data_IF_562242981629
#
_entry.id   IF_562242981629
#
_cell.length_a   1.000
_cell.length_b   1.000
_cell.length_c   1.000
_cell.angle_alpha   90.00
_cell.angle_beta   90.00
_cell.angle_gamma   90.00
#
_symmetry.space_group_name_H-M   'P 1'
#
loop_
_entity.id
_entity.type
_entity.pdbx_description
1 polymer ?
#
# COMPACT_ATOMS: atom_id res chain seq x y z
N UNK A 1 26.35 -5.59 -12.68
CA UNK A 1 25.47 -6.67 -12.32
C UNK A 1 25.59 -5.90 -10.82
N UNK A 2 24.16 -6.35 -10.22
CA UNK A 2 24.22 -6.07 -8.98
C UNK A 2 24.27 -7.28 -8.51
N UNK A 3 25.20 -7.32 -6.84
CA UNK A 3 25.44 -8.50 -6.24
C UNK A 3 23.81 -8.87 -5.90
N UNK A 4 23.63 -9.82 -5.88
CA UNK A 4 22.40 -10.38 -5.35
C UNK A 4 22.60 -10.85 -3.77
N UNK A 5 21.70 -10.20 -3.07
CA UNK A 5 21.71 -10.13 -1.40
C UNK A 5 21.41 -11.78 -1.44
N UNK A 6 22.43 -12.15 -0.02
CA UNK A 6 22.03 -13.89 0.07
C UNK A 6 21.10 -13.86 1.40
N UNK A 7 21.27 -12.77 1.95
CA UNK A 7 20.39 -13.24 3.40
C UNK A 7 19.30 -11.99 3.28
N UNK A 8 18.38 -12.47 3.84
CA UNK A 8 17.11 -11.39 3.96
C UNK A 8 16.34 -11.25 5.60
N UNK A 9 16.24 -10.58 6.44
CA UNK A 9 15.44 -10.43 7.19
C UNK A 9 13.66 -10.40 7.10
N UNK A 10 13.52 -9.55 6.47
CA UNK A 10 12.19 -9.55 6.01
C UNK A 10 11.97 -10.00 4.42
N UNK A 11 10.47 -10.56 4.07
CA UNK A 11 10.89 -11.48 2.68
C UNK A 11 9.10 -11.42 2.68
N UNK A 12 8.94 -10.05 1.90
CA UNK A 12 7.34 -10.30 1.33
C UNK A 12 6.44 -10.84 0.11
N UNK A 13 5.78 -11.80 0.04
CA UNK A 13 5.40 -12.56 -0.78
C UNK A 13 3.95 -11.88 -1.21
N UNK A 14 4.71 -11.33 -2.77
CA UNK A 14 3.30 -10.46 -3.28
C UNK A 14 3.18 -8.80 -3.32
N UNK A 15 3.66 -8.23 -4.38
CA UNK A 15 3.84 -6.43 -3.97
C UNK A 15 3.04 -6.20 -4.68
N UNK A 16 1.28 -6.75 -4.35
CA UNK A 16 -0.10 -5.53 -4.20
C UNK A 16 -0.11 -4.47 -3.06
N UNK A 17 -0.82 -3.86 -2.85
CA UNK A 17 -1.25 -2.88 -2.45
C UNK A 17 -0.52 -2.98 -0.73
N UNK A 18 -1.18 -4.32 -0.10
CA UNK A 18 -0.91 -5.08 1.24
C UNK A 18 0.59 -5.31 1.46
N UNK A 19 0.91 -5.95 0.18
CA UNK A 19 3.07 -6.06 0.66
C UNK A 19 3.60 -4.61 0.36
N UNK A 20 3.05 -4.00 -0.66
CA UNK A 20 4.17 -2.52 -0.83
C UNK A 20 3.69 -1.78 0.37
N UNK A 21 2.54 -1.47 0.68
CA UNK A 21 2.28 -0.79 1.98
C UNK A 21 3.06 -1.52 3.21
N UNK A 22 3.34 -2.60 3.42
CA UNK A 22 3.94 -3.27 4.69
C UNK A 22 5.36 -2.83 4.31
N UNK A 23 5.78 -3.44 2.91
CA UNK A 23 7.44 -2.60 3.19
C UNK A 23 7.41 -1.52 3.58
N UNK A 24 6.58 -0.45 2.67
CA UNK A 24 6.97 0.85 3.43
C UNK A 24 7.07 1.48 4.51
N UNK A 25 6.12 1.10 5.43
CA UNK A 25 5.58 1.07 6.44
C UNK A 25 7.07 0.24 7.34
N UNK A 26 7.18 -0.63 7.43
CA UNK A 26 8.68 -1.72 7.67
C UNK A 26 10.00 -0.61 7.89
N UNK A 27 10.22 -0.52 6.26
CA UNK A 27 11.46 0.77 5.83
C UNK A 27 11.17 1.73 6.84
N UNK A 28 10.57 2.28 6.94
CA UNK A 28 10.44 3.70 7.66
C UNK A 28 10.57 3.62 9.67
N UNK A 29 10.07 2.34 9.67
CA UNK A 29 10.10 2.07 11.26
C UNK A 29 11.55 1.50 11.07
N UNK A 30 12.43 0.90 10.82
CA UNK A 30 13.38 0.40 10.41
C UNK A 30 14.00 0.32 9.71
N UNK A 31 14.76 1.16 9.33
CA UNK A 31 15.45 1.00 8.08
C UNK A 31 16.66 0.34 7.69
N UNK A 32 17.66 -0.21 8.64
CA UNK A 32 18.56 -0.85 8.46
C UNK A 32 17.80 -2.55 8.13
N UNK A 33 16.59 -2.97 7.80
CA UNK A 33 16.25 -4.12 7.62
C UNK A 33 16.58 -4.36 6.18
N UNK A 34 16.83 -5.46 5.84
CA UNK A 34 16.93 -5.85 4.46
C UNK A 34 15.86 -6.44 4.52
N UNK A 35 15.17 -6.17 3.40
CA UNK A 35 13.76 -6.30 2.96
C UNK A 35 13.56 -6.53 1.41
N UNK A 36 12.84 -7.77 1.10
CA UNK A 36 12.34 -7.88 -0.22
C UNK A 36 10.92 -8.21 -0.21
N UNK A 37 10.74 -7.89 -1.82
CA UNK A 37 9.24 -8.04 -2.34
C UNK A 37 9.22 -9.07 -3.13
N UNK A 38 8.61 -9.86 -2.99
CA UNK A 38 9.05 -11.54 -4.35
C UNK A 38 7.12 -11.22 -5.26
N UNK A 39 7.14 -10.79 -6.21
CA UNK A 39 6.27 -10.47 -6.96
C UNK A 39 6.26 -11.60 -8.15
N UNK A 40 5.13 -12.00 -8.86
CA UNK A 40 5.35 -13.25 -9.87
C UNK A 40 5.02 -12.50 -10.78
N UNK A 41 4.35 -11.72 -11.02
CA UNK A 41 3.96 -10.82 -11.90
C UNK A 41 4.24 -9.35 -12.27
N UNK A 42 5.43 -8.46 -12.49
CA UNK A 42 5.64 -7.23 -12.75
C UNK A 42 4.46 -6.11 -13.60
N UNK A 43 3.85 -6.85 -14.51
CA UNK A 43 2.19 -6.45 -15.02
C UNK A 43 1.11 -6.13 -13.61
N UNK A 44 0.71 -7.00 -12.65
CA UNK A 44 -0.04 -6.98 -11.92
C UNK A 44 -1.34 -7.25 -12.04
N UNK A 45 -1.56 -8.07 -13.43
CA UNK A 45 -2.80 -8.34 -14.33
C UNK A 45 -3.66 -9.19 -13.49
N UNK A 46 -3.39 -9.76 -12.85
CA UNK A 46 -4.45 -11.28 -11.80
C UNK A 46 -4.12 -10.47 -10.32
N UNK A 47 -3.03 -9.86 -10.13
CA UNK A 47 -3.11 -9.51 -8.43
C UNK A 47 -4.59 -8.61 -7.97
N UNK A 48 -4.77 -8.87 -6.89
CA UNK A 48 -6.20 -8.65 -6.07
C UNK A 48 -6.63 -7.33 -5.92
N UNK A 49 -5.09 -7.21 -6.20
CA UNK A 49 -5.27 -4.86 -6.42
C UNK A 49 -5.92 -4.18 -6.99
N UNK A 50 -5.62 -4.98 -8.67
CA UNK A 50 -5.52 -4.54 -9.50
C UNK A 50 -7.22 -4.96 -10.32
N UNK A 51 -7.42 -6.03 -9.58
CA UNK A 51 -8.89 -6.72 -9.84
C UNK A 51 -10.11 -6.19 -8.88
N UNK A 52 -9.42 -5.68 -7.82
CA UNK A 52 -10.76 -4.90 -6.89
C UNK A 52 -11.85 -3.72 -7.72
N UNK A 53 -12.53 -3.60 -7.14
CA UNK A 53 -13.51 -2.07 -7.28
C UNK A 53 -12.82 -0.98 -6.73
N UNK A 54 -11.79 -0.62 -6.09
CA UNK A 54 -11.12 0.27 -5.22
C UNK A 54 -11.68 1.12 -4.62
N UNK A 55 -12.83 0.33 -4.20
CA UNK A 55 -13.85 0.89 -2.97
C UNK A 55 -13.44 0.88 -1.42
N UNK A 56 -13.42 2.36 -1.04
CA UNK A 56 -13.06 2.23 0.74
C UNK A 56 -14.54 3.14 1.33
N UNK A 57 -14.36 2.57 2.88
CA UNK A 57 -15.91 2.90 3.28
C UNK A 57 -15.16 3.21 4.34
N UNK A 58 -15.92 3.54 5.57
CA UNK A 58 -15.69 3.97 7.02
C UNK A 58 -17.18 3.38 7.67
N UNK A 59 -17.85 2.64 6.95
CA UNK A 59 -19.41 2.05 7.43
C UNK A 59 -19.34 0.82 8.30
N UNK A 60 -18.48 1.21 9.25
CA UNK A 60 -18.57 -0.43 10.21
C UNK A 60 -18.98 -0.88 11.49
N UNK A 61 -19.74 -1.77 12.07
CA UNK A 61 -20.47 -1.74 13.16
C UNK A 61 -18.91 -1.73 14.32
N UNK A 62 -17.72 -2.37 14.13
CA UNK A 62 -16.74 -2.52 14.79
C UNK A 62 -16.20 -1.01 14.54
N UNK A 63 -15.64 -0.61 16.26
CA UNK A 63 -15.00 0.85 16.03
C UNK A 63 -13.81 0.78 15.64
N UNK A 64 -13.12 -0.51 15.79
CA UNK A 64 -11.46 -0.87 15.25
C UNK A 64 -11.44 -0.69 13.88
N UNK A 65 -12.53 -1.28 12.91
CA UNK A 65 -12.77 -0.63 11.26
C UNK A 65 -12.71 0.50 10.88
N UNK A 66 -13.52 1.10 11.15
CA UNK A 66 -13.91 2.52 11.52
C UNK A 66 -12.56 3.32 11.15
N UNK A 67 -11.95 2.66 12.48
CA UNK A 67 -10.48 3.74 12.93
C UNK A 67 -9.68 3.38 11.92
N UNK A 68 -9.40 2.11 11.30
CA UNK A 68 -8.13 1.68 10.10
C UNK A 68 -8.83 2.13 8.86
N UNK A 69 -10.03 2.92 8.57
CA UNK A 69 -10.50 2.92 7.79
C UNK A 69 -10.34 4.39 7.27
N UNK A 70 -10.66 5.17 8.26
CA UNK A 70 -9.91 6.55 8.16
C UNK A 70 -8.88 6.55 8.37
N UNK A 71 -7.77 6.16 8.93
CA UNK A 71 -6.20 6.26 8.41
C UNK A 71 -6.08 6.11 7.34
N UNK A 72 -6.58 5.01 6.59
CA UNK A 72 -6.36 4.50 5.60
C UNK A 72 -7.06 5.46 4.43
N UNK A 73 -8.34 6.43 4.99
CA UNK A 73 -8.90 7.46 3.68
C UNK A 73 -7.81 8.36 3.56
N UNK A 74 -7.61 9.11 5.05
CA UNK A 74 -6.73 9.76 5.04
C UNK A 74 -4.95 10.20 4.45
N UNK A 75 -4.69 8.95 4.71
CA UNK A 75 -3.88 8.75 3.74
C UNK A 75 -3.94 8.52 2.65
N UNK A 76 -4.67 7.83 1.85
CA UNK A 76 -5.01 8.12 0.44
C UNK A 76 -4.61 9.55 -0.02
N UNK A 77 -5.51 10.51 0.75
CA UNK A 77 -5.92 12.13 0.47
C UNK A 77 -4.42 12.35 0.46
N UNK A 78 -3.40 12.14 1.64
CA UNK A 78 -2.27 12.74 1.52
C UNK A 78 -0.87 11.92 0.89
N UNK A 79 -1.55 11.05 0.21
CA UNK A 79 -0.63 10.23 -0.51
C UNK A 79 0.29 10.75 -1.15
N UNK A 80 0.36 11.58 -1.80
CA UNK A 80 1.63 12.88 -2.69
C UNK A 80 2.73 13.15 -1.48
N UNK A 81 1.76 13.95 -0.43
CA UNK A 81 2.64 14.79 0.86
C UNK A 81 3.64 13.46 1.48
N UNK A 82 3.15 12.57 1.43
CA UNK A 82 3.56 11.23 2.63
C UNK A 82 4.80 10.46 1.45
N UNK A 83 4.43 10.40 -0.06
CA UNK A 83 5.72 9.31 -0.81
C UNK A 83 6.26 10.50 -1.23
N UNK A 84 6.19 12.13 -1.09
CA UNK A 84 7.94 12.46 -1.81
C UNK A 84 7.12 13.71 -2.76
N UNK A 85 7.22 15.30 -2.32
CA UNK A 85 7.10 16.27 -2.96
C UNK A 85 7.65 16.76 -4.28
N UNK A 86 8.55 15.89 -4.80
CA UNK A 86 9.10 16.03 -5.79
C UNK A 86 8.52 16.02 -6.92
N UNK A 87 7.78 15.48 -7.27
CA UNK A 87 6.74 15.20 -8.46
C UNK A 87 7.02 13.94 -8.76
N UNK A 88 6.45 13.20 -9.17
CA UNK A 88 6.34 11.82 -9.80
C UNK A 88 5.25 10.79 -9.29
N UNK A 89 4.72 11.50 -7.64
CA UNK A 89 4.33 10.58 -7.49
C UNK A 89 2.34 10.40 -8.26
N UNK A 90 1.74 9.43 -9.04
CA UNK A 90 0.85 9.70 -9.79
C UNK A 90 -0.32 10.12 -8.20
N UNK A 91 -1.58 10.16 -9.14
CA UNK A 91 -3.02 10.71 -8.35
C UNK A 91 -3.76 9.41 -8.45
N UNK A 92 -4.53 9.25 -6.92
CA UNK A 92 -4.39 7.41 -6.85
C UNK A 92 -6.36 8.08 -7.33
N UNK A 93 -6.44 9.28 -7.58
CA UNK A 93 -7.93 9.38 -7.95
C UNK A 93 -8.88 9.08 -7.38
N UNK A 94 -8.82 9.39 -6.06
CA UNK A 94 -9.55 9.46 -4.57
C UNK A 94 -10.74 10.13 -5.19
N UNK A 95 -11.92 9.50 -5.34
CA UNK A 95 -13.36 10.75 -5.37
C UNK A 95 -14.49 10.07 -3.92
N UNK A 96 -14.91 11.03 -3.33
CA UNK A 96 -15.94 11.10 -2.33
C UNK A 96 -17.13 11.09 -2.73
N UNK A 97 -17.07 9.81 -3.14
CA UNK A 97 -19.25 9.56 -3.86
C UNK A 97 -20.11 9.24 -3.05
N UNK A 98 -19.46 8.67 -1.71
CA UNK A 98 -20.32 8.09 -0.60
C UNK A 98 -21.22 7.01 -0.90
N UNK A 99 -21.66 6.14 -0.08
CA UNK A 99 -22.52 5.24 -0.31
C UNK A 99 -23.93 5.31 -0.57
N UNK A 100 -24.64 4.97 -1.10
CA UNK A 100 -26.55 4.71 -0.97
C UNK A 100 -26.93 3.30 -0.83
N UNK A 101 -27.53 3.05 0.11
CA UNK A 101 -27.80 1.91 0.92
C UNK A 101 -29.56 1.66 0.97
#
# INVERSE_FOLDING_TARGET
MFPVQKEWDVIIAGGGVMGSATAWWLMGAEPSLRLAVVEPDPTYARSATALSVASVRSQFSNPVNVEISRFGVAFIRDFGARLGPEGGVPSLGLKENGYLF
#
